data_IF_828243114629
#
_entry.id   IF_828243114629
#
_cell.length_a   1.000
_cell.length_b   1.000
_cell.length_c   1.000
_cell.angle_alpha   90.00
_cell.angle_beta   90.00
_cell.angle_gamma   90.00
#
_symmetry.space_group_name_H-M   'P 1'
#
loop_
_entity.id
_entity.type
_entity.pdbx_description
1 polymer ?
#
# COMPACT_ATOMS: atom_id res chain seq x y z
N UNK A 1 12.45 -38.39 8.33
CA UNK A 1 12.39 -37.09 8.66
C UNK A 1 13.09 -36.08 7.92
N UNK A 2 14.72 -36.95 8.07
CA UNK A 2 15.95 -35.79 7.59
C UNK A 2 15.54 -35.28 6.25
N UNK A 3 14.95 -35.59 5.39
CA UNK A 3 14.44 -35.05 4.00
C UNK A 3 13.75 -33.97 3.91
N UNK A 4 12.71 -33.72 5.04
CA UNK A 4 12.55 -32.40 5.04
C UNK A 4 12.70 -31.55 6.05
N UNK A 5 14.46 -31.83 6.51
CA UNK A 5 14.57 -30.90 7.36
C UNK A 5 15.07 -29.48 6.56
N UNK A 6 16.16 -30.38 5.22
CA UNK A 6 16.70 -28.90 4.55
C UNK A 6 15.17 -28.03 3.46
N UNK A 7 14.21 -28.74 3.26
CA UNK A 7 12.74 -27.71 2.49
C UNK A 7 12.79 -26.89 3.82
N UNK A 8 12.43 -27.00 4.99
CA UNK A 8 12.32 -26.46 5.76
C UNK A 8 12.78 -25.63 6.11
N UNK A 9 14.37 -25.71 6.22
CA UNK A 9 15.33 -24.30 6.31
C UNK A 9 15.49 -23.39 4.88
N UNK A 10 14.88 -23.97 3.91
CA UNK A 10 14.69 -23.19 3.05
C UNK A 10 13.26 -22.12 2.75
N UNK A 11 12.47 -22.88 3.30
CA UNK A 11 10.91 -22.16 3.15
C UNK A 11 11.44 -21.00 4.36
N UNK A 12 11.56 -21.55 5.43
CA UNK A 12 12.12 -20.78 6.74
C UNK A 12 13.28 -19.48 6.22
N UNK A 13 14.09 -19.70 5.43
CA UNK A 13 15.41 -18.88 4.98
C UNK A 13 14.21 -17.93 3.76
N UNK A 14 13.20 -18.05 2.82
CA UNK A 14 12.60 -17.31 1.82
C UNK A 14 11.06 -16.93 2.98
N UNK A 15 10.97 -17.35 3.74
CA UNK A 15 9.93 -16.39 4.94
C UNK A 15 10.59 -15.03 5.92
N UNK A 16 11.73 -15.74 6.14
CA UNK A 16 12.52 -14.82 7.32
C UNK A 16 13.27 -13.83 6.95
N UNK A 17 14.14 -14.04 5.56
CA UNK A 17 14.90 -13.04 4.84
C UNK A 17 14.15 -12.02 4.18
N UNK A 18 13.12 -12.08 3.68
CA UNK A 18 12.35 -10.83 3.36
C UNK A 18 11.68 -9.93 4.64
N UNK A 19 11.38 -10.66 5.53
CA UNK A 19 10.92 -9.74 6.91
C UNK A 19 11.74 -9.54 7.88
N UNK A 20 13.23 -9.60 7.51
CA UNK A 20 14.36 -9.25 8.26
C UNK A 20 14.96 -7.85 7.47
N UNK A 21 14.44 -7.94 6.04
CA UNK A 21 14.78 -7.14 5.08
C UNK A 21 14.03 -5.66 5.19
N UNK A 22 12.87 -5.93 5.32
CA UNK A 22 11.93 -4.93 5.19
C UNK A 22 11.21 -5.46 6.70
N UNK A 23 12.36 -5.42 8.11
CA UNK A 23 11.61 -5.54 9.29
C UNK A 23 10.92 -4.14 9.63
N UNK A 24 11.79 -3.19 9.07
CA UNK A 24 11.22 -1.34 9.58
C UNK A 24 9.86 -1.05 9.24
N UNK A 25 9.21 -1.82 8.30
CA UNK A 25 8.06 -1.50 7.24
C UNK A 25 7.36 -2.82 7.67
N UNK A 26 7.55 -3.90 7.87
CA UNK A 26 7.11 -4.84 8.49
C UNK A 26 6.20 -4.67 9.84
N UNK A 27 7.43 -4.53 11.18
CA UNK A 27 6.98 -4.55 12.30
C UNK A 27 7.87 -3.28 12.57
N UNK A 28 8.38 -2.35 12.03
CA UNK A 28 8.70 -0.89 12.25
C UNK A 28 7.59 0.13 12.39
N UNK A 29 7.99 1.08 12.44
CA UNK A 29 6.99 2.77 12.18
C UNK A 29 7.02 2.60 11.07
N UNK A 30 7.56 2.73 9.73
CA UNK A 30 7.51 2.91 8.58
C UNK A 30 6.78 2.61 7.76
N UNK A 31 6.74 3.10 6.56
CA UNK A 31 5.73 2.51 5.90
C UNK A 31 6.68 2.65 4.01
N UNK A 32 5.90 1.37 3.45
CA UNK A 32 6.73 1.21 1.99
C UNK A 32 6.34 2.09 1.30
N UNK A 33 5.00 3.20 1.07
CA UNK A 33 5.08 4.23 0.59
C UNK A 33 5.78 5.46 0.07
N UNK A 34 5.92 5.46 -1.53
CA UNK A 34 6.46 6.74 -1.50
C UNK A 34 6.44 7.89 -1.56
N UNK A 35 6.10 8.34 -0.01
CA UNK A 35 5.25 9.72 0.45
C UNK A 35 6.12 10.93 0.24
N UNK A 36 7.32 10.77 0.08
CA UNK A 36 8.09 11.86 -0.61
C UNK A 36 7.59 12.42 -1.90
N UNK A 37 6.94 10.90 -3.02
CA UNK A 37 6.38 11.70 -4.10
C UNK A 37 5.11 12.66 -4.52
N UNK A 38 4.19 12.77 -2.97
CA UNK A 38 3.76 14.23 -2.91
C UNK A 38 3.78 15.06 -2.84
N UNK A 39 5.04 15.20 -2.30
CA UNK A 39 5.82 16.80 -2.53
C UNK A 39 6.12 17.24 -3.69
N UNK A 40 5.58 16.44 -4.28
CA UNK A 40 6.07 17.29 -6.09
C UNK A 40 4.95 18.10 -6.55
N UNK A 41 3.39 18.38 -5.92
CA UNK A 41 2.42 18.68 -6.36
C UNK A 41 1.64 19.41 -4.76
N UNK A 42 1.10 21.31 -5.33
CA UNK A 42 0.44 21.50 -4.25
C UNK A 42 -0.37 20.50 -3.79
N UNK A 43 -0.89 20.66 -2.58
CA UNK A 43 -0.65 21.59 -1.47
C UNK A 43 0.60 21.08 -0.82
N UNK A 44 1.23 20.16 -0.97
CA UNK A 44 2.51 19.49 -0.08
C UNK A 44 4.00 20.02 -0.51
N UNK A 45 3.93 20.48 -2.02
CA UNK A 45 5.00 21.40 -2.23
C UNK A 45 5.45 22.06 -1.26
N UNK A 46 4.80 23.11 -0.99
CA UNK A 46 4.83 24.28 -0.03
C UNK A 46 5.75 23.84 0.93
N UNK A 47 5.48 22.48 1.66
CA UNK A 47 5.95 22.09 2.79
C UNK A 47 7.33 21.30 2.70
N UNK A 48 8.21 21.09 1.65
CA UNK A 48 8.95 20.11 0.91
C UNK A 48 10.29 20.77 1.32
N UNK A 49 10.70 21.67 1.57
CA UNK A 49 11.70 22.32 2.49
C UNK A 49 11.81 22.35 4.11
N UNK A 50 10.24 22.37 4.85
CA UNK A 50 10.66 22.21 5.79
C UNK A 50 11.07 20.30 6.11
N UNK A 51 10.94 19.26 5.16
CA UNK A 51 11.27 17.92 5.54
C UNK A 51 12.31 17.85 4.62
N UNK A 52 12.96 19.09 4.29
CA UNK A 52 14.37 18.44 3.73
C UNK A 52 14.57 18.09 2.51
N UNK A 53 13.05 17.87 1.77
CA UNK A 53 12.91 17.35 0.36
C UNK A 53 13.31 18.17 -0.69
N UNK A 54 13.77 17.91 -1.73
CA UNK A 54 14.35 19.24 -2.72
C UNK A 54 14.17 18.13 -4.11
N UNK A 55 14.06 16.81 -4.25
CA UNK A 55 13.27 16.03 -4.67
C UNK A 55 12.97 14.68 -4.09
N UNK A 56 11.86 14.00 -4.94
CA UNK A 56 11.94 12.75 -4.47
C UNK A 56 12.52 11.71 -4.83
N UNK A 57 12.60 10.76 -4.39
CA UNK A 57 13.68 9.53 -4.81
C UNK A 57 13.88 8.13 -5.63
N UNK A 58 12.05 8.41 -5.84
CA UNK A 58 11.41 7.88 -7.29
C UNK A 58 10.44 8.23 -7.85
N UNK A 59 10.70 9.09 -8.57
CA UNK A 59 9.47 9.72 -8.90
C UNK A 59 8.54 8.70 -10.02
N UNK A 60 8.88 7.60 -10.61
CA UNK A 60 8.41 6.12 -11.55
C UNK A 60 7.37 5.68 -10.18
N UNK A 61 7.44 5.65 -9.14
CA UNK A 61 6.57 4.94 -8.71
C UNK A 61 5.24 5.96 -7.87
N UNK A 62 4.88 6.77 -8.14
CA UNK A 62 4.31 8.05 -7.69
C UNK A 62 2.54 7.33 -7.68
N UNK A 63 2.25 6.49 -8.30
CA UNK A 63 1.49 5.50 -8.72
C UNK A 63 0.46 5.44 -7.15
N UNK A 64 1.73 4.65 -6.68
CA UNK A 64 1.68 3.78 -5.30
C UNK A 64 0.80 4.42 -4.36
N UNK A 65 1.38 6.18 -4.54
CA UNK A 65 0.55 7.05 -3.68
C UNK A 65 -0.40 8.08 -3.84
N UNK A 66 -0.51 8.22 -5.78
CA UNK A 66 -1.90 9.05 -6.01
C UNK A 66 -2.66 8.15 -6.26
N UNK A 67 -2.82 7.30 -6.43
CA UNK A 67 -3.75 6.28 -7.42
C UNK A 67 -4.00 5.04 -6.29
N UNK A 68 -2.94 4.16 -5.99
CA UNK A 68 -3.42 3.04 -5.53
C UNK A 68 -3.78 3.16 -3.82
N UNK A 69 -2.97 4.21 -3.33
CA UNK A 69 -3.41 4.57 -1.65
C UNK A 69 -4.81 4.75 -1.82
N UNK A 70 -5.43 5.64 -2.33
CA UNK A 70 -6.72 6.59 -2.49
C UNK A 70 -7.73 5.21 -2.93
N UNK A 71 -7.28 4.69 -4.04
CA UNK A 71 -8.52 3.18 -4.04
C UNK A 71 -8.31 2.46 -3.00
N UNK A 72 -7.01 1.99 -2.43
CA UNK A 72 -7.21 1.30 -0.63
C UNK A 72 -8.32 1.89 -0.23
N UNK A 73 -7.63 3.34 0.30
CA UNK A 73 -8.76 4.32 1.41
C UNK A 73 -10.21 4.02 0.74
N UNK A 74 -10.49 4.54 -0.09
CA UNK A 74 -12.31 4.19 -0.93
C UNK A 74 -12.41 2.97 -0.75
N UNK A 75 -11.86 1.81 -0.56
CA UNK A 75 -12.54 0.41 -0.48
C UNK A 75 -13.00 0.43 0.66
N UNK A 76 -11.68 0.77 1.94
CA UNK A 76 -11.97 0.74 3.22
C UNK A 76 -13.12 1.37 3.80
N UNK A 77 -13.03 2.69 3.33
CA UNK A 77 -14.16 3.69 4.10
C UNK A 77 -15.54 3.04 3.40
N UNK A 78 -15.76 2.38 2.30
CA UNK A 78 -17.07 1.97 2.24
C UNK A 78 -17.34 0.89 3.00
N UNK A 79 -16.65 0.05 2.47
CA UNK A 79 -16.99 -1.49 3.37
C UNK A 79 -16.89 -1.20 5.19
N UNK A 80 -16.43 -0.51 5.29
CA UNK A 80 -16.94 0.63 7.35
C UNK A 80 -17.98 1.15 7.20
N UNK A 81 -18.45 1.36 5.86
CA UNK A 81 -19.96 2.17 5.71
C UNK A 81 -21.08 0.66 5.66
N UNK A 82 -20.30 -0.17 5.97
CA UNK A 82 -21.36 -1.47 5.09
C UNK A 82 -21.79 -1.30 3.88
N UNK A 83 -21.43 -0.35 2.86
CA UNK A 83 -21.49 -0.95 1.69
C UNK A 83 -20.37 -1.29 0.84
N UNK A 84 -20.89 -1.58 -0.76
CA UNK A 84 -20.07 -2.52 -1.40
C UNK A 84 -19.45 -1.53 -2.69
N UNK A 85 -18.18 -1.25 -3.05
CA UNK A 85 -17.81 -0.24 -3.41
C UNK A 85 -17.63 -0.53 -4.86
N UNK A 86 -19.17 -0.47 -5.49
CA UNK A 86 -19.04 -0.51 -7.04
C UNK A 86 -19.36 0.43 -7.98
N UNK A 87 -19.53 1.55 -7.73
CA UNK A 87 -19.39 3.03 -8.09
C UNK A 87 -18.45 3.87 -7.54
N UNK A 88 -17.43 4.38 -7.96
CA UNK A 88 -16.46 5.74 -7.06
C UNK A 88 -17.38 7.07 -7.89
N UNK A 89 -17.62 7.75 -7.08
CA UNK A 89 -18.31 9.32 -7.13
C UNK A 89 -17.05 10.21 -7.18
N UNK A 90 -15.86 10.14 -6.64
CA UNK A 90 -14.63 11.02 -6.73
C UNK A 90 -13.91 11.46 -7.53
N UNK A 91 -14.24 10.73 -8.81
CA UNK A 91 -14.00 10.38 -10.11
C UNK A 91 -14.51 11.13 -11.24
N UNK A 92 -14.77 12.11 -11.61
CA UNK A 92 -15.69 13.08 -12.77
C UNK A 92 -17.00 12.50 -12.18
N UNK A 93 -17.77 12.41 -13.46
CA UNK A 93 -19.29 12.00 -12.74
C UNK A 93 -19.56 10.43 -12.13
N UNK A 94 -18.07 10.20 -11.72
CA UNK A 94 -18.47 8.32 -11.47
C UNK A 94 -17.99 7.30 -12.71
N UNK A 95 -17.04 6.39 -11.61
CA UNK A 95 -16.85 5.51 -12.60
C UNK A 95 -17.45 4.11 -11.95
N UNK A 96 -17.48 2.83 -12.65
CA UNK A 96 -17.40 1.54 -12.49
C UNK A 96 -16.19 1.61 -11.94
N UNK A 97 -16.41 1.24 -10.15
CA UNK A 97 -15.28 0.80 -9.52
C UNK A 97 -15.18 -0.53 -9.48
N UNK A 98 -15.53 -1.69 -9.35
CA UNK A 98 -15.45 -2.76 -8.79
C UNK A 98 -15.16 -3.58 -10.27
N UNK A 99 -15.67 -3.21 -11.37
CA UNK A 99 -15.13 -3.72 -12.54
C UNK A 99 -13.77 -3.38 -13.20
N UNK A 100 -13.18 -2.02 -12.53
CA UNK A 100 -12.15 -1.97 -13.02
C UNK A 100 -10.79 -2.34 -12.46
N UNK A 101 -10.21 -3.67 -12.35
CA UNK A 101 -9.85 -4.61 -11.29
C UNK A 101 -8.70 -4.52 -11.03
N UNK A 102 -7.91 -3.06 -11.37
CA UNK A 102 -6.61 -2.38 -10.77
C UNK A 102 -6.61 -2.36 -9.47
N UNK A 103 -7.55 -1.93 -8.96
CA UNK A 103 -7.85 -1.70 -7.22
C UNK A 103 -7.64 -2.93 -6.31
N UNK A 104 -7.52 -4.00 -7.04
CA UNK A 104 -7.32 -5.43 -6.20
C UNK A 104 -8.31 -5.86 -5.36
N UNK A 105 -9.20 -5.01 -5.46
CA UNK A 105 -10.66 -5.28 -4.12
C UNK A 105 -10.92 -7.11 -3.52
N UNK A 106 -10.71 -7.52 -4.73
CA UNK A 106 -11.47 -8.95 -5.05
C UNK A 106 -10.06 -9.71 -4.71
N UNK A 107 -8.57 -9.04 -4.40
CA UNK A 107 -7.47 -10.04 -4.45
C UNK A 107 -7.73 -10.50 -2.76
N UNK A 108 -7.24 -11.33 -2.65
CA UNK A 108 -7.63 -12.24 -1.13
C UNK A 108 -6.68 -11.61 -0.15
N UNK A 109 -5.28 -11.00 -0.17
CA UNK A 109 -4.53 -10.19 0.67
C UNK A 109 -5.55 -8.84 1.25
N UNK A 110 -6.04 -8.50 0.02
CA UNK A 110 -6.29 -7.14 0.45
C UNK A 110 -7.05 -6.82 1.55
N UNK A 111 -7.74 -8.16 2.59
CA UNK A 111 -7.98 -8.32 3.88
C UNK A 111 -7.05 -7.49 5.30
N UNK A 112 -5.66 -7.39 4.32
CA UNK A 112 -4.51 -6.97 5.43
C UNK A 112 -4.89 -5.55 5.46
N UNK A 113 -5.13 -4.79 4.49
CA UNK A 113 -5.75 -3.25 4.16
C UNK A 113 -7.19 -2.74 5.08
N UNK A 114 -7.81 -4.28 5.22
CA UNK A 114 -9.23 -3.52 6.00
C UNK A 114 -8.96 -3.92 7.41
N UNK A 115 -7.90 -4.48 7.67
CA UNK A 115 -7.66 -5.14 9.23
C UNK A 115 -6.54 -4.34 10.08
N UNK A 116 -4.88 -3.47 9.35
CA UNK A 116 -4.04 -3.26 9.79
C UNK A 116 -4.38 -1.57 9.08
N UNK A 117 -3.66 -0.48 9.96
CA UNK A 117 -3.69 0.46 9.62
C UNK A 117 -3.08 0.79 7.98
N UNK A 118 -3.86 1.70 7.38
CA UNK A 118 -3.74 1.87 5.96
C UNK A 118 -2.07 1.87 5.38
N UNK A 119 -1.47 2.51 5.80
CA UNK A 119 0.32 2.67 5.59
C UNK A 119 0.92 1.81 6.07
N UNK A 120 0.48 0.60 7.24
CA UNK A 120 1.18 -0.18 8.00
C UNK A 120 0.92 -1.65 6.67
N UNK A 121 0.00 -1.25 6.31
CA UNK A 121 -0.52 -2.56 5.33
C UNK A 121 0.55 -2.73 4.16
N UNK A 122 0.93 -1.81 3.48
CA UNK A 122 2.16 -2.05 2.31
C UNK A 122 3.20 -2.56 2.90
N UNK A 123 3.25 -2.48 4.40
CA UNK A 123 4.92 -3.45 4.80
C UNK A 123 4.41 -4.93 4.63
N UNK A 124 3.30 -5.43 4.36
CA UNK A 124 3.15 -6.59 4.41
C UNK A 124 2.33 -7.50 3.36
#
# INVERSE_FOLDING_TARGET
>A
MKRFRTDLLFLLGFLLLPLLLFASVTLGGQTMLPVDNLYQWAPWSAYASEFGLTQPHNPLISDLMIQNYAWKQFVRETIFARDIPLWNPNLFAGVPFLAAGQHGAYYPFSVLFLILPLAKAYGW
#
